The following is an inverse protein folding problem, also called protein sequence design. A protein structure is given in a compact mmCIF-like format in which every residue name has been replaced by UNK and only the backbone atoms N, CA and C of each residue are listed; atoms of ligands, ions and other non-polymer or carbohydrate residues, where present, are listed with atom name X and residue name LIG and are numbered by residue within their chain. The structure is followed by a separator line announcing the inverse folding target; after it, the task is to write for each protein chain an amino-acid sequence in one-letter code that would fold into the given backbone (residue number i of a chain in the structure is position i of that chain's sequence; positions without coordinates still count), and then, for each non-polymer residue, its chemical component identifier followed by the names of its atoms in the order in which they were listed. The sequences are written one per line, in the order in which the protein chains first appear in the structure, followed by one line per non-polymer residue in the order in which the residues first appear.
data_IF_167216536329
#
_entry.id   IF_167216536329
#
_cell.length_a   1.000
_cell.length_b   1.000
_cell.length_c   1.000
_cell.angle_alpha   90.00
_cell.angle_beta   90.00
_cell.angle_gamma   90.00
#
_symmetry.space_group_name_H-M   'P 1'
#
loop_
_entity.id
_entity.type
_entity.pdbx_description
1 polymer ?
#
# COMPACT_ATOMS: atom_id res chain seq x y z
N UNK A 1 -22.45 -25.27 28.12
CA UNK A 1 -22.97 -25.93 27.22
C UNK A 1 -22.68 -24.83 26.42
N UNK A 2 -21.89 -24.07 25.55
CA UNK A 2 -20.45 -24.60 24.88
C UNK A 2 -19.25 -23.91 25.14
N UNK A 3 -18.05 -23.90 25.54
CA UNK A 3 -17.14 -23.21 25.87
C UNK A 3 -16.52 -22.99 24.52
N UNK A 4 -16.52 -22.47 23.52
CA UNK A 4 -16.18 -22.04 22.20
C UNK A 4 -14.35 -22.17 22.25
N UNK A 5 -13.42 -22.94 22.76
CA UNK A 5 -12.24 -22.74 22.65
C UNK A 5 -11.71 -22.52 21.74
N UNK A 6 -11.03 -21.35 21.63
CA UNK A 6 -10.24 -21.60 20.22
C UNK A 6 -9.17 -21.62 20.48
N UNK A 7 -8.83 -22.47 20.39
CA UNK A 7 -7.54 -22.97 20.36
C UNK A 7 -5.94 -22.28 19.45
N UNK A 8 -5.74 -21.09 20.09
CA UNK A 8 -4.42 -20.28 19.10
C UNK A 8 -3.72 -21.17 19.48
N UNK A 9 -3.47 -22.44 18.86
CA UNK A 9 -1.89 -22.84 18.97
C UNK A 9 -1.12 -21.53 18.38
N UNK A 10 -0.06 -21.20 19.02
CA UNK A 10 1.22 -20.63 18.82
C UNK A 10 1.53 -21.57 18.16
N UNK A 11 2.02 -21.71 17.05
CA UNK A 11 2.82 -22.38 15.99
C UNK A 11 4.25 -21.77 16.41
N UNK A 12 5.58 -22.50 17.00
CA UNK A 12 6.46 -21.92 16.75
C UNK A 12 6.74 -20.99 15.99
N UNK A 13 7.39 -19.63 16.86
CA UNK A 13 7.97 -18.75 16.29
C UNK A 13 8.94 -19.12 14.71
N UNK A 14 9.19 -18.80 13.50
CA UNK A 14 9.96 -19.08 12.59
C UNK A 14 10.89 -19.42 12.88
N UNK A 15 12.13 -20.36 12.95
CA UNK A 15 13.76 -20.50 13.50
C UNK A 15 14.39 -19.73 12.32
N UNK A 16 13.35 -19.23 11.52
CA UNK A 16 14.66 -19.23 10.43
C UNK A 16 14.33 -17.36 10.31
N UNK A 17 15.44 -17.07 9.66
CA UNK A 17 16.00 -15.31 9.97
C UNK A 17 14.63 -14.76 8.54
N UNK A 18 14.97 -13.38 8.66
CA UNK A 18 13.42 -12.61 8.06
C UNK A 18 14.34 -12.44 6.42
N UNK A 19 15.75 -12.61 6.54
CA UNK A 19 16.43 -12.18 5.01
C UNK A 19 15.98 -13.04 4.14
N UNK A 20 16.20 -14.14 5.02
CA UNK A 20 15.94 -15.55 3.83
C UNK A 20 14.60 -15.78 3.39
N UNK A 21 13.70 -15.23 4.58
CA UNK A 21 12.60 -15.52 3.98
C UNK A 21 11.40 -14.52 3.08
N UNK A 22 12.37 -13.16 3.15
CA UNK A 22 11.99 -11.99 2.14
C UNK A 22 12.97 -12.57 0.52
N UNK A 23 14.06 -13.51 0.82
CA UNK A 23 14.81 -13.91 -0.32
C UNK A 23 13.99 -14.62 -1.24
N UNK A 24 13.32 -15.30 -0.39
CA UNK A 24 12.17 -16.74 -0.65
C UNK A 24 10.72 -16.30 -0.43
N UNK A 25 10.11 -15.22 -0.85
CA UNK A 25 9.33 -14.28 0.04
C UNK A 25 7.80 -15.48 -0.84
N UNK A 26 7.80 -15.98 -2.24
CA UNK A 26 6.88 -16.58 -2.83
C UNK A 26 6.44 -18.48 -1.82
N UNK A 27 7.66 -18.79 -1.70
CA UNK A 27 7.50 -19.80 -0.24
C UNK A 27 6.78 -19.54 0.76
N UNK A 28 7.52 -18.27 1.51
CA UNK A 28 7.03 -17.94 2.93
C UNK A 28 5.58 -17.72 2.84
N UNK A 29 5.07 -16.88 1.56
CA UNK A 29 3.79 -16.67 2.04
C UNK A 29 2.46 -17.67 1.51
N UNK A 30 2.72 -19.07 1.56
CA UNK A 30 2.21 -20.22 1.63
C UNK A 30 1.52 -20.68 3.13
N UNK A 31 2.29 -20.01 3.93
CA UNK A 31 2.33 -20.34 5.14
C UNK A 31 1.25 -19.43 6.23
N UNK A 32 0.42 -20.12 6.54
CA UNK A 32 -1.01 -20.24 6.91
C UNK A 32 -0.93 -18.63 7.99
N UNK A 33 -0.24 -18.20 8.71
CA UNK A 33 0.01 -16.79 9.23
C UNK A 33 -0.10 -16.01 8.13
N UNK A 34 1.10 -16.27 7.36
CA UNK A 34 1.03 -15.00 6.00
C UNK A 34 -0.10 -14.87 4.92
N UNK A 35 -0.78 -15.51 4.75
CA UNK A 35 -2.03 -15.93 4.27
C UNK A 35 -3.60 -15.09 5.30
N UNK A 36 -3.25 -15.62 6.32
CA UNK A 36 -4.14 -14.79 7.29
C UNK A 36 -3.54 -13.27 7.36
N UNK A 37 -2.60 -12.71 7.83
CA UNK A 37 -2.04 -11.69 8.03
C UNK A 37 -2.74 -10.73 6.35
N UNK A 38 -2.44 -11.17 5.25
CA UNK A 38 -2.54 -10.43 4.27
C UNK A 38 -4.13 -10.28 4.09
N UNK A 39 -4.72 -11.71 4.02
CA UNK A 39 -6.12 -11.63 4.10
C UNK A 39 -6.46 -10.45 4.96
N UNK A 40 -6.32 -10.29 6.32
CA UNK A 40 -6.79 -8.98 7.32
C UNK A 40 -6.42 -7.64 6.68
N UNK A 41 -5.37 -7.39 6.28
CA UNK A 41 -4.93 -6.31 5.08
C UNK A 41 -5.73 -5.82 4.24
N UNK A 42 -5.80 -6.73 3.43
CA UNK A 42 -6.92 -6.96 2.20
C UNK A 42 -8.25 -6.52 3.07
N UNK A 43 -8.96 -6.98 3.89
CA UNK A 43 -9.97 -6.86 4.78
C UNK A 43 -10.17 -5.32 4.98
N UNK A 44 -8.90 -4.80 5.66
CA UNK A 44 -9.29 -3.80 5.98
C UNK A 44 -8.87 -2.35 4.77
N UNK A 45 -7.90 -3.06 3.95
CA UNK A 45 -8.53 -1.70 3.16
C UNK A 45 -9.86 -1.82 2.20
N UNK A 46 -10.04 -3.31 2.05
CA UNK A 46 -11.43 -3.29 1.63
C UNK A 46 -12.54 -1.99 2.09
N UNK A 47 -12.01 -2.09 3.63
CA UNK A 47 -13.50 -1.71 4.82
C UNK A 47 -13.12 0.17 4.73
N UNK A 48 -11.90 0.65 4.57
CA UNK A 48 -11.54 1.74 4.17
C UNK A 48 -12.26 2.29 3.08
N UNK A 49 -12.14 1.46 1.53
CA UNK A 49 -12.49 2.09 0.54
C UNK A 49 -14.11 2.01 0.80
N UNK A 50 -14.93 1.04 1.23
CA UNK A 50 -16.08 1.25 1.30
C UNK A 50 -16.84 2.53 2.38
N UNK A 51 -15.89 2.47 3.37
CA UNK A 51 -16.45 3.84 4.35
C UNK A 51 -16.23 5.01 3.34
N UNK A 52 -14.97 5.64 3.00
CA UNK A 52 -15.02 6.70 1.92
C UNK A 52 -15.87 6.93 0.82
N UNK A 53 -15.93 5.72 0.21
CA UNK A 53 -17.10 5.89 -0.91
C UNK A 53 -18.42 6.19 0.01
N UNK A 54 -18.81 5.29 1.06
CA UNK A 54 -20.44 5.99 1.50
C UNK A 54 -20.33 7.30 2.23
N UNK A 55 -19.57 7.72 2.55
CA UNK A 55 -18.86 9.06 2.47
C UNK A 55 -18.64 10.20 1.78
N UNK A 56 -18.79 9.80 0.24
CA UNK A 56 -18.89 10.49 -0.56
C UNK A 56 -17.11 11.13 -1.67
N UNK A 57 -16.15 10.20 -0.71
CA UNK A 57 -14.83 10.42 -1.77
C UNK A 57 -14.76 9.79 -3.16
N UNK A 58 -14.85 11.01 -3.93
CA UNK A 58 -13.70 10.22 -5.27
C UNK A 58 -12.45 9.61 -5.03
N UNK A 59 -12.75 8.59 -5.59
CA UNK A 59 -10.80 8.05 -5.94
C UNK A 59 -10.25 8.54 -7.39
N UNK A 60 -9.36 8.59 -6.76
CA UNK A 60 -8.38 9.31 -7.61
C UNK A 60 -7.21 8.82 -7.81
N UNK A 61 -6.10 8.85 -9.03
CA UNK A 61 -4.98 7.78 -9.08
C UNK A 61 -3.98 8.87 -10.02
N UNK A 62 -3.16 8.99 -9.09
CA UNK A 62 -2.19 10.21 -9.51
C UNK A 62 -0.50 9.44 -9.50
N UNK A 63 0.13 9.95 -10.58
CA UNK A 63 1.08 9.41 -11.18
C UNK A 63 2.36 9.69 -9.65
N UNK A 64 3.11 8.19 -10.05
CA UNK A 64 3.99 8.16 -9.19
C UNK A 64 5.57 8.59 -9.73
N UNK A 65 6.00 8.49 -11.05
CA UNK A 65 6.80 9.33 -11.65
C UNK A 65 6.75 10.83 -11.95
N UNK A 66 6.99 11.69 -11.30
CA UNK A 66 7.26 13.33 -11.56
C UNK A 66 8.45 13.49 -11.89
N UNK A 67 8.43 14.76 -13.04
CA UNK A 67 9.61 15.00 -13.63
C UNK A 67 10.60 16.11 -12.86
N UNK A 68 10.23 16.68 -11.55
CA UNK A 68 10.25 17.34 -10.39
C UNK A 68 10.26 16.44 -9.52
N UNK A 69 11.50 17.14 -8.45
CA UNK A 69 11.39 16.86 -6.87
C UNK A 69 10.25 17.07 -6.26
N UNK A 70 9.01 16.53 -5.85
CA UNK A 70 7.83 17.06 -4.98
C UNK A 70 8.54 17.54 -3.99
N UNK A 71 9.59 17.37 -2.98
CA UNK A 71 9.71 17.53 -1.71
C UNK A 71 11.16 18.24 -1.57
N UNK A 72 11.58 19.51 -1.56
CA UNK A 72 12.73 19.67 -1.56
C UNK A 72 12.93 19.49 -0.16
N UNK A 73 14.51 18.95 0.22
CA UNK A 73 15.06 18.11 1.19
C UNK A 73 15.81 17.08 1.63
N UNK A 74 15.38 15.92 0.66
CA UNK A 74 15.75 14.33 1.04
C UNK A 74 15.99 13.84 0.07
N UNK A 75 16.88 12.79 -0.17
CA UNK A 75 16.71 11.71 -0.46
C UNK A 75 15.74 11.03 -2.04
N UNK A 76 16.14 11.98 -3.24
CA UNK A 76 14.67 11.67 -4.19
C UNK A 76 15.56 10.53 -5.10
N UNK A 77 14.37 9.55 -5.29
CA UNK A 77 14.82 7.95 -6.35
C UNK A 77 15.11 9.09 -7.38
N UNK A 78 16.16 9.05 -7.98
CA UNK A 78 16.05 9.65 -9.35
C UNK A 78 16.09 8.41 -10.34
N UNK A 79 15.22 8.06 -11.66
CA UNK A 79 15.51 7.54 -12.19
C UNK A 79 15.34 8.10 -14.18
N UNK A 80 16.11 7.30 -14.82
CA UNK A 80 16.26 7.83 -16.47
C UNK A 80 15.06 7.30 -17.14
N UNK A 81 14.36 8.67 -17.55
CA UNK A 81 13.19 8.38 -18.11
C UNK A 81 13.25 8.65 -19.76
N UNK A 82 13.68 7.83 -20.64
CA UNK A 82 14.07 8.39 -21.85
C UNK A 82 15.22 9.46 -22.05
N UNK A 83 15.12 10.47 -22.98
CA UNK A 83 16.25 11.21 -22.40
C UNK A 83 16.19 12.38 -21.52
N UNK A 84 15.35 12.13 -20.29
CA UNK A 84 15.21 13.25 -19.55
C UNK A 84 15.67 12.04 -17.73
N UNK A 85 15.38 12.43 -16.91
CA UNK A 85 15.36 12.65 -15.91
C UNK A 85 13.55 12.58 -14.56
N UNK A 86 13.38 11.50 -14.42
CA UNK A 86 12.37 11.49 -13.79
C UNK A 86 12.16 10.84 -12.25
N UNK A 87 11.58 11.34 -11.24
CA UNK A 87 11.90 11.31 -9.74
C UNK A 87 10.77 10.44 -9.14
N UNK A 88 11.17 9.54 -8.11
CA UNK A 88 9.39 8.82 -7.21
C UNK A 88 9.15 9.82 -6.37
N UNK A 89 8.02 9.80 -6.54
CA UNK A 89 6.91 10.44 -5.73
C UNK A 89 6.96 9.97 -4.33
N UNK A 90 7.58 10.53 -3.39
CA UNK A 90 7.18 10.53 -1.95
C UNK A 90 5.90 10.52 -1.54
N UNK A 91 5.56 11.11 -1.95
CA UNK A 91 4.00 11.41 -1.38
C UNK A 91 2.93 12.05 -2.67
N UNK A 92 1.74 11.54 -2.62
CA UNK A 92 0.57 12.11 -3.60
C UNK A 92 0.43 13.24 -2.91
N UNK A 93 0.49 14.04 -2.13
CA UNK A 93 -0.11 15.46 -1.76
C UNK A 93 -0.33 16.14 -2.47
N UNK A 94 0.55 16.66 -3.51
CA UNK A 94 0.55 18.02 -4.28
C UNK A 94 -0.65 17.36 -4.78
N UNK A 95 -0.95 16.41 -5.74
CA UNK A 95 -2.24 15.80 -6.57
C UNK A 95 -3.31 15.51 -6.07
N UNK A 96 -3.78 15.67 -4.56
CA UNK A 96 -4.61 16.04 -3.71
C UNK A 96 -4.73 16.81 -3.70
N UNK A 97 -4.25 17.96 -3.49
CA UNK A 97 -4.52 19.90 -3.47
C UNK A 97 -4.83 19.47 -4.84
N UNK A 98 -4.20 19.22 -5.85
CA UNK A 98 -4.77 19.85 -7.20
C UNK A 98 -5.94 19.40 -7.92
N UNK A 99 -6.45 18.21 -7.08
CA UNK A 99 -7.94 17.53 -7.17
C UNK A 99 -8.86 18.38 -6.47
N UNK A 100 -9.07 18.81 -5.41
CA UNK A 100 -9.42 20.06 -4.85
C UNK A 100 -9.58 21.67 -5.50
N UNK A 101 -8.58 21.60 -6.04
CA UNK A 101 -8.57 22.58 -6.32
C UNK A 101 -9.18 22.89 -8.04
N UNK A 102 -9.48 21.25 -8.30
CA UNK A 102 -10.52 21.35 -9.66
C UNK A 102 -11.49 20.92 -9.20
N UNK A 103 -12.44 21.35 -8.55
CA UNK A 103 -13.78 20.85 -7.71
C UNK A 103 -14.00 19.92 -7.28
N UNK A 104 -13.42 18.77 -6.80
CA UNK A 104 -12.70 17.93 -6.16
C UNK A 104 -13.55 17.83 -4.34
N UNK A 105 -14.20 17.88 -4.17
CA UNK A 105 -14.51 18.36 -2.36
C UNK A 105 -13.92 17.59 -1.97
N UNK A 106 -13.99 16.49 -2.25
CA UNK A 106 -13.40 15.36 -1.73
C UNK A 106 -12.59 13.97 -1.90
N UNK A 107 -11.65 14.02 -2.03
CA UNK A 107 -10.17 12.96 -2.45
C UNK A 107 -9.80 11.69 -1.88
N UNK A 108 -9.69 10.57 -2.04
CA UNK A 108 -9.04 9.58 -1.20
C UNK A 108 -7.92 9.29 -2.43
N UNK A 109 -7.02 8.36 -1.77
CA UNK A 109 -6.16 7.58 -2.65
C UNK A 109 -5.62 6.57 -2.25
N UNK A 110 -5.92 5.41 -2.63
CA UNK A 110 -4.91 4.78 -2.75
C UNK A 110 -4.19 3.61 -3.51
N UNK A 111 -3.03 3.60 -3.39
CA UNK A 111 -2.04 2.89 -4.05
C UNK A 111 -1.99 1.30 -4.29
N UNK A 112 -2.15 0.95 -5.56
CA UNK A 112 -1.91 -0.68 -5.76
C UNK A 112 -1.12 -0.82 -7.09
N UNK A 113 0.22 -1.13 -6.40
CA UNK A 113 0.96 -1.54 -7.55
C UNK A 113 0.78 -3.10 -7.94
N UNK A 114 -0.57 -3.33 -8.72
CA UNK A 114 -0.78 -4.43 -9.37
C UNK A 114 -1.27 -4.33 -10.73
N UNK A 115 0.14 -4.20 -11.81
CA UNK A 115 0.13 -4.80 -12.65
C UNK A 115 0.94 -6.13 -12.84
N UNK A 116 0.36 -7.08 -12.92
CA UNK A 116 1.24 -8.54 -14.00
C UNK A 116 0.87 -8.29 -15.05
#
# INVERSE_FOLDING_TARGET
MLYFKFSLQFQTLSRVNQDTRLDNRCIDLRTPVNQAIYRVEAGVVKFFMEYLTNAGFVNIHTPKMISAASEGGANVFKVSYFSGSAYLAQSPQLYKQMAIAADFERVRFFCEFTHT
#
